data_IF_445226732653
#
_entry.id   IF_445226732653
#
_cell.length_a   1.000
_cell.length_b   1.000
_cell.length_c   1.000
_cell.angle_alpha   90.00
_cell.angle_beta   90.00
_cell.angle_gamma   90.00
#
_symmetry.space_group_name_H-M   'P 1'
#
loop_
_entity.id
_entity.type
_entity.pdbx_description
1 polymer ?
#
# COMPACT_ATOMS: atom_id res chain seq x y z
N UNK A 1 -13.40 -14.96 2.80
CA UNK A 1 -13.05 -13.37 2.30
C UNK A 1 -12.47 -12.50 3.88
N UNK A 2 -12.77 -12.86 5.00
CA UNK A 2 -12.15 -12.43 5.80
C UNK A 2 -10.49 -12.73 6.06
N UNK A 3 -9.97 -14.13 5.82
CA UNK A 3 -8.79 -14.26 5.11
C UNK A 3 -7.69 -13.28 4.63
N UNK A 4 -8.95 -12.56 3.03
CA UNK A 4 -8.01 -12.06 2.24
C UNK A 4 -7.23 -10.59 3.06
N UNK A 5 -8.56 -9.93 3.51
CA UNK A 5 -8.61 -8.49 4.49
C UNK A 5 -7.85 -8.77 5.64
N UNK A 6 -7.18 -10.00 6.75
CA UNK A 6 -6.45 -10.47 7.17
C UNK A 6 -4.90 -10.16 6.20
N UNK A 7 -4.76 -11.15 5.34
CA UNK A 7 -3.31 -11.04 4.44
C UNK A 7 -3.21 -9.66 3.78
N UNK A 8 -3.99 -8.84 3.43
CA UNK A 8 -3.69 -7.19 3.41
C UNK A 8 -3.46 -6.62 4.16
N UNK A 9 -3.99 -6.27 5.68
CA UNK A 9 -3.59 -5.75 7.04
C UNK A 9 -2.03 -6.27 6.74
N UNK A 10 -1.88 -7.22 6.92
CA UNK A 10 -0.10 -7.95 7.07
C UNK A 10 0.83 -7.50 5.98
N UNK A 11 0.58 -7.34 4.81
CA UNK A 11 1.54 -7.13 3.79
C UNK A 11 1.52 -5.74 3.79
N UNK A 12 0.59 -4.99 4.07
CA UNK A 12 0.69 -3.27 4.43
C UNK A 12 1.84 -3.14 5.45
N UNK A 13 1.41 -3.67 6.92
CA UNK A 13 2.37 -3.75 7.88
C UNK A 13 3.87 -3.69 7.21
N UNK A 14 4.01 -5.34 6.66
CA UNK A 14 5.25 -5.49 5.76
C UNK A 14 5.89 -4.28 5.15
N UNK A 15 5.08 -4.19 4.07
CA UNK A 15 5.74 -2.67 3.38
C UNK A 15 5.55 -1.35 4.07
N UNK A 16 4.93 -1.20 5.24
CA UNK A 16 5.57 -0.09 6.00
C UNK A 16 6.76 -0.28 6.93
N UNK A 17 7.05 -1.11 7.52
CA UNK A 17 8.45 -1.67 8.14
C UNK A 17 9.56 -1.34 6.72
N UNK A 18 8.90 -1.96 5.51
CA UNK A 18 10.27 -1.85 4.13
C UNK A 18 10.47 -0.42 3.90
N UNK A 19 9.26 0.33 4.02
CA UNK A 19 9.46 2.11 3.93
C UNK A 19 10.16 2.75 4.79
N UNK A 20 10.05 2.30 6.23
CA UNK A 20 10.40 2.66 7.16
C UNK A 20 12.11 2.85 6.86
N UNK A 21 12.53 1.45 5.91
CA UNK A 21 14.03 0.85 5.84
C UNK A 21 14.13 1.93 4.68
N UNK A 22 13.43 2.23 3.63
CA UNK A 22 14.00 3.05 2.36
C UNK A 22 13.94 4.71 2.84
N UNK A 23 13.12 5.22 3.97
CA UNK A 23 13.37 6.39 4.54
C UNK A 23 14.09 6.91 5.07
N UNK A 24 15.17 5.77 5.98
CA UNK A 24 16.26 5.66 6.92
C UNK A 24 17.55 5.55 5.39
N UNK A 25 17.26 5.01 4.16
CA UNK A 25 18.25 4.83 3.39
C UNK A 25 18.10 6.64 3.12
N UNK A 26 17.39 6.83 2.61
CA UNK A 26 16.77 8.08 1.46
C UNK A 26 17.46 9.02 2.54
N UNK A 27 17.13 8.95 4.15
CA UNK A 27 18.08 10.11 4.87
C UNK A 27 19.34 10.50 5.20
N UNK A 28 19.69 9.24 4.66
CA UNK A 28 21.53 9.25 4.34
C UNK A 28 21.73 9.49 3.31
N UNK A 29 21.13 9.81 2.51
CA UNK A 29 21.70 10.42 1.05
C UNK A 29 22.20 11.13 1.26
N UNK A 30 23.27 11.80 1.24
CA UNK A 30 23.96 13.47 0.82
C UNK A 30 24.20 13.89 -0.68
N UNK A 31 24.10 12.89 -1.81
CA UNK A 31 24.95 13.55 -2.73
C UNK A 31 23.36 13.94 -3.76
N UNK A 32 22.29 14.51 -3.17
CA UNK A 32 21.12 14.70 -3.77
C UNK A 32 20.85 15.92 -3.85
N UNK A 33 20.71 16.83 -4.42
CA UNK A 33 20.11 18.26 -4.77
C UNK A 33 18.93 18.67 -3.21
N UNK A 34 19.29 19.20 -2.22
CA UNK A 34 18.49 19.29 -0.66
C UNK A 34 17.39 19.75 -0.92
N UNK A 35 16.63 20.03 -1.74
CA UNK A 35 15.11 20.26 -1.82
C UNK A 35 14.45 18.80 -2.56
N UNK A 36 15.28 18.02 -3.17
CA UNK A 36 14.86 16.74 -4.30
C UNK A 36 15.04 15.98 -2.78
N UNK A 37 15.83 15.98 -1.88
CA UNK A 37 16.01 15.26 -0.92
C UNK A 37 14.99 15.42 0.27
N UNK A 38 14.69 16.47 0.40
CA UNK A 38 13.69 16.55 1.38
C UNK A 38 12.35 16.16 1.16
N UNK A 39 12.09 16.37 -0.25
CA UNK A 39 10.86 15.99 -0.61
C UNK A 39 10.91 14.80 -0.94
N UNK A 40 11.48 13.52 -1.44
CA UNK A 40 11.84 12.53 -1.21
C UNK A 40 11.51 11.84 0.25
N UNK A 41 11.93 12.55 1.29
CA UNK A 41 12.11 12.06 2.76
C UNK A 41 10.78 12.24 3.14
N UNK A 42 9.91 13.58 2.62
CA UNK A 42 8.40 13.31 3.08
C UNK A 42 7.76 12.27 2.66
N UNK A 43 7.90 12.31 1.32
CA UNK A 43 7.44 11.45 0.26
C UNK A 43 7.09 9.60 0.91
N UNK A 44 8.89 9.42 1.20
CA UNK A 44 9.10 8.18 2.11
C UNK A 44 8.41 8.33 3.74
N UNK A 45 8.37 8.70 4.17
CA UNK A 45 7.38 9.15 5.58
C UNK A 45 6.01 9.31 5.23
N UNK A 46 5.82 9.95 4.79
CA UNK A 46 4.00 10.16 4.28
C UNK A 46 3.37 9.13 3.69
N UNK A 47 3.92 8.14 2.98
CA UNK A 47 4.33 6.89 2.27
C UNK A 47 3.60 5.90 3.11
N UNK A 48 4.64 5.92 3.99
CA UNK A 48 4.95 4.65 5.65
C UNK A 48 4.08 4.91 6.28
N UNK A 49 3.49 6.29 6.64
CA UNK A 49 2.29 6.36 7.21
C UNK A 49 0.89 6.26 7.13
N UNK A 50 1.17 6.33 5.72
CA UNK A 50 -0.76 5.52 4.80
C UNK A 50 -0.87 4.53 5.16
N UNK A 51 0.79 3.96 4.68
CA UNK A 51 0.61 2.49 4.48
C UNK A 51 0.13 1.41 5.44
N UNK A 52 1.14 2.25 6.96
CA UNK A 52 0.61 1.68 8.18
C UNK A 52 -0.44 1.31 8.94
N UNK A 53 -1.20 2.63 8.30
CA UNK A 53 -2.69 3.33 8.78
C UNK A 53 -3.57 2.01 8.03
N UNK A 54 -3.43 2.36 6.60
CA UNK A 54 -3.87 1.36 6.14
C UNK A 54 -4.04 -0.35 6.69
N UNK A 55 -2.12 -0.70 7.36
CA UNK A 55 -2.20 -1.86 7.56
C UNK A 55 -3.15 -2.17 8.93
N UNK A 56 -3.25 -1.09 10.28
CA UNK A 56 -3.95 -1.10 11.05
C UNK A 56 -5.51 -1.22 10.68
N UNK A 57 -5.97 -0.15 9.71
CA UNK A 57 -7.15 -0.25 9.66
C UNK A 57 -7.84 -1.47 9.30
N UNK A 58 -7.20 -2.29 8.10
CA UNK A 58 -7.64 -3.62 7.88
C UNK A 58 -7.53 -4.19 8.83
N UNK A 59 -6.66 -4.46 10.24
CA UNK A 59 -6.94 -5.67 11.66
C UNK A 59 -8.48 -5.97 11.21
N UNK A 60 -9.07 -4.73 11.87
CA UNK A 60 -10.67 -4.54 11.89
C UNK A 60 -11.81 -4.84 10.74
N UNK A 61 -11.14 -6.04 10.52
CA UNK A 61 -12.12 -7.35 9.48
C UNK A 61 -13.40 -6.82 9.17
N UNK A 62 -14.01 -6.74 10.07
CA UNK A 62 -15.80 -6.52 10.43
C UNK A 62 -16.11 -5.22 10.04
N UNK A 63 -15.11 -4.22 10.45
CA UNK A 63 -15.88 -2.80 10.37
C UNK A 63 -15.78 -2.84 8.99
N UNK A 64 -14.17 -2.90 7.93
CA UNK A 64 -13.69 -2.72 6.71
C UNK A 64 -14.62 -3.43 5.35
N UNK A 65 -15.35 -4.28 6.32
CA UNK A 65 -16.40 -4.89 5.10
C UNK A 65 -17.94 -4.23 5.15
N UNK A 66 -18.35 -4.22 6.33
CA UNK A 66 -19.75 -3.45 6.84
C UNK A 66 -19.75 -1.62 6.60
N UNK A 67 -19.16 -0.80 6.60
CA UNK A 67 -19.27 0.18 6.89
C UNK A 67 -18.67 0.84 5.04
N UNK A 68 -19.01 1.96 4.53
CA UNK A 68 -18.81 2.84 3.48
C UNK A 68 -17.25 3.00 3.78
N UNK A 69 -16.97 3.50 5.05
CA UNK A 69 -15.35 4.02 5.25
C UNK A 69 -14.15 2.84 4.67
N UNK A 70 -14.93 2.01 5.42
CA UNK A 70 -14.20 0.41 5.17
C UNK A 70 -13.81 -0.02 3.57
N UNK A 71 -14.66 0.11 2.92
CA UNK A 71 -14.85 0.18 1.47
C UNK A 71 -13.63 1.30 0.73
N UNK A 72 -13.72 2.72 0.75
CA UNK A 72 -13.06 3.80 0.51
C UNK A 72 -11.46 3.21 1.20
N UNK A 73 -11.58 2.58 2.08
CA UNK A 73 -9.82 1.91 2.24
C UNK A 73 -9.30 0.91 1.53
N UNK A 74 -10.41 0.15 1.03
CA UNK A 74 -9.68 -1.00 0.55
C UNK A 74 -9.81 -0.33 -1.05
N UNK A 75 -10.58 0.52 -1.41
CA UNK A 75 -10.43 1.06 -2.94
C UNK A 75 -9.23 2.22 -2.50
N UNK A 76 -8.57 2.81 -1.53
CA UNK A 76 -7.74 3.80 -1.77
C UNK A 76 -6.05 2.42 -1.70
N UNK A 77 -6.36 1.71 -0.82
CA UNK A 77 -5.47 0.88 -0.92
C UNK A 77 -4.82 0.19 -2.33
N UNK A 78 -5.94 -0.63 -3.17
CA UNK A 78 -5.82 -0.61 -4.49
C UNK A 78 -5.50 0.55 -5.32
N UNK A 79 -5.80 1.44 -5.28
CA UNK A 79 -5.49 3.04 -5.87
C UNK A 79 -3.90 3.04 -5.74
N UNK A 80 -3.39 2.97 -4.52
CA UNK A 80 -2.12 3.18 -4.21
C UNK A 80 -1.09 2.43 -4.58
N UNK A 81 -1.42 0.58 -4.84
CA UNK A 81 -0.21 -0.12 -5.15
C UNK A 81 -0.46 -0.03 -6.29
N UNK A 82 -1.85 0.25 -7.72
CA UNK A 82 -1.55 -0.06 -8.67
C UNK A 82 -0.83 1.15 -9.18
N UNK A 83 -1.23 2.31 -8.65
CA UNK A 83 -0.58 3.88 -9.37
C UNK A 83 0.81 3.68 -9.02
N UNK A 84 1.75 2.95 -8.06
CA UNK A 84 3.07 2.45 -8.11
C UNK A 84 3.46 1.40 -9.46
N UNK A 85 2.34 0.49 -9.29
CA UNK A 85 2.40 -0.48 -10.08
C UNK A 85 3.01 0.05 -11.85
N UNK A 86 2.20 0.79 -11.91
CA UNK A 86 1.62 2.14 -13.11
C UNK A 86 3.45 2.71 -13.10
N UNK A 87 3.61 3.57 -11.99
CA UNK A 87 5.01 4.65 -11.91
C UNK A 87 6.06 3.54 -11.99
N UNK A 88 6.17 2.27 -12.10
CA UNK A 88 7.39 1.50 -11.69
C UNK A 88 7.36 1.21 -13.37
N UNK A 89 6.57 1.10 -14.73
CA UNK A 89 6.35 1.09 -15.82
C UNK A 89 6.92 2.59 -16.64
N UNK A 90 6.37 2.95 -16.49
CA UNK A 90 6.00 4.76 -17.02
C UNK A 90 7.32 5.74 -16.23
N UNK A 91 7.76 5.78 -14.97
CA UNK A 91 8.35 6.96 -14.71
C UNK A 91 9.99 6.08 -14.31
N UNK A 92 9.94 4.85 -13.61
CA UNK A 92 11.07 4.52 -13.34
C UNK A 92 12.12 4.46 -14.41
N UNK A 93 13.48 4.58 -14.45
CA UNK A 93 14.45 4.54 -15.39
C UNK A 93 14.85 3.10 -15.31
N UNK A 94 14.80 2.30 -14.19
CA UNK A 94 14.96 0.77 -14.33
C UNK A 94 13.59 0.15 -13.86
N UNK A 95 13.36 -0.75 -14.69
CA UNK A 95 11.62 -1.33 -14.66
C UNK A 95 11.93 -2.50 -13.21
N UNK A 96 11.50 -2.46 -12.04
CA UNK A 96 12.18 -3.55 -11.07
C UNK A 96 10.87 -4.70 -10.98
N UNK A 97 11.17 -5.76 -11.75
CA UNK A 97 9.83 -6.42 -12.31
C UNK A 97 9.39 -7.51 -10.75
N UNK A 98 10.37 -7.26 -9.57
CA UNK A 98 9.74 -7.73 -8.50
C UNK A 98 8.85 -6.78 -7.51
N UNK A 99 8.93 -5.11 -7.90
CA UNK A 99 7.95 -4.62 -7.24
C UNK A 99 6.95 -4.00 -7.88
N UNK A 100 7.03 -4.56 -9.52
CA UNK A 100 5.70 -4.30 -10.78
C UNK A 100 5.23 -5.27 -10.27
N UNK A 101 4.97 -6.56 -9.95
CA UNK A 101 4.42 -7.80 -9.59
C UNK A 101 4.01 -8.10 -8.30
N UNK A 102 4.66 -7.56 -7.30
CA UNK A 102 4.08 -7.36 -5.65
C UNK A 102 2.98 -5.99 -5.50
N UNK A 103 3.04 -5.19 -6.04
CA UNK A 103 2.49 -3.59 -6.19
C UNK A 103 0.88 -3.99 -7.25
N UNK A 104 1.38 -4.90 -8.29
CA UNK A 104 0.18 -5.15 -9.10
C UNK A 104 -0.32 -6.45 -8.33
N UNK A 105 -0.17 -7.22 -7.94
CA UNK A 105 -1.01 -8.37 -7.11
C UNK A 105 -1.84 -7.81 -5.86
N UNK A 106 -0.68 -6.37 -5.00
CA UNK A 106 -1.25 -6.39 -3.94
C UNK A 106 -2.72 -5.64 -4.04
N UNK A 107 -2.48 -4.25 -5.46
CA UNK A 107 -3.67 -3.45 -5.26
C UNK A 107 -4.51 -4.35 -5.65
N UNK A 108 -4.76 -5.69 -7.07
CA UNK A 108 -5.82 -6.30 -6.73
C UNK A 108 -6.76 -7.15 -5.98
N UNK A 109 -5.96 -7.78 -4.80
CA UNK A 109 -6.07 -8.42 -3.82
C UNK A 109 -6.92 -7.48 -2.90
N UNK A 110 -6.61 -5.88 -2.99
CA UNK A 110 -7.82 -4.84 -2.10
C UNK A 110 -8.87 -4.75 -3.13
N UNK A 111 -8.94 -4.89 -4.24
CA UNK A 111 -10.27 -5.27 -5.18
C UNK A 111 -11.29 -6.51 -4.70
N UNK A 112 -10.26 -7.71 -4.09
CA UNK A 112 -11.20 -8.74 -4.00
C UNK A 112 -12.39 -8.44 -2.73
N UNK A 113 -11.89 -8.30 -2.02
CA UNK A 113 -13.29 -7.97 -0.84
C UNK A 113 -14.36 -7.20 -1.22
N UNK A 114 -14.01 -5.69 -2.45
CA UNK A 114 -14.91 -5.03 -2.70
C UNK A 114 -16.15 -5.88 -3.77
N UNK A 115 -15.41 -7.05 -4.46
CA UNK A 115 -16.16 -7.30 -4.97
C UNK A 115 -17.10 -8.82 -5.12
N UNK A 116 -15.97 -9.20 -4.04
CA UNK A 116 -16.47 -10.62 -3.62
C UNK A 116 -17.90 -11.02 -3.27
N UNK A 117 -19.06 -11.86 -3.81
CA UNK A 117 -20.34 -11.74 -3.51
C UNK A 117 -20.24 -11.93 -1.84
N UNK A 118 -21.35 -11.31 -1.20
CA UNK A 118 -21.54 -11.04 0.39
C UNK A 118 -22.42 -12.78 0.14
N UNK A 119 -21.90 -13.85 0.97
CA UNK A 119 -22.88 -14.91 1.18
C UNK A 119 -24.03 -14.35 2.37
N UNK A 120 -25.32 -14.90 1.66
CA UNK A 120 -26.40 -14.54 2.87
C UNK A 120 -26.03 -14.72 4.11
N UNK A 121 -25.86 -14.14 5.17
CA UNK A 121 -26.07 -14.56 6.23
C UNK A 121 -27.14 -15.32 6.42
N UNK A 122 -26.69 -16.78 6.86
CA UNK A 122 -27.68 -17.69 7.52
C UNK A 122 -27.83 -17.72 9.15
#
# INVERSE_FOLDING_TARGET
>A
MNTVVRILAIINLLFAAFHVLLAVQLWQLTDIHPQIHALLVMLAIGGTLFILFLGVALMWVREVRSTTIGKILLLLGACTYLTRAVEEVWIAPEVSLPILIVCAVTGLLHLVPLFGRRSPAR
#
